data_IF_780868751763
#
_entry.id   IF_780868751763
#
_cell.length_a   1.000
_cell.length_b   1.000
_cell.length_c   1.000
_cell.angle_alpha   90.00
_cell.angle_beta   90.00
_cell.angle_gamma   90.00
#
_symmetry.space_group_name_H-M   'P 1'
#
loop_
_entity.id
_entity.type
_entity.pdbx_description
1 polymer ?
#
# COMPACT_ATOMS: atom_id res chain seq x y z
N UNK A 1 9.15 26.29 -24.61
CA UNK A 1 8.87 25.49 -24.87
C UNK A 1 7.22 25.18 -25.11
N UNK A 2 6.71 25.08 -25.96
CA UNK A 2 5.23 25.60 -26.10
C UNK A 2 4.46 24.34 -25.69
N UNK A 3 3.92 24.38 -24.64
CA UNK A 3 3.26 23.07 -23.86
C UNK A 3 1.88 23.44 -24.16
N UNK A 4 1.60 23.61 -25.10
CA UNK A 4 -0.40 23.55 -26.14
C UNK A 4 -0.67 21.50 -25.51
N UNK A 5 -0.55 21.59 -24.12
CA UNK A 5 -1.73 20.61 -24.01
C UNK A 5 -2.99 20.06 -24.22
N UNK A 6 -2.92 19.22 -25.00
CA UNK A 6 -4.83 19.35 -25.41
C UNK A 6 -5.19 18.67 -24.08
N UNK A 7 -6.00 19.62 -23.72
CA UNK A 7 -7.04 19.31 -22.72
C UNK A 7 -7.65 17.91 -22.67
N UNK A 8 -8.02 17.54 -24.06
CA UNK A 8 -8.80 16.17 -24.23
C UNK A 8 -7.57 15.07 -23.63
N UNK A 9 -6.44 15.20 -23.74
CA UNK A 9 -5.76 14.21 -23.36
C UNK A 9 -4.25 14.46 -22.82
N UNK A 10 -4.26 14.39 -21.52
CA UNK A 10 -3.39 14.83 -20.79
C UNK A 10 -2.58 13.80 -20.05
N UNK A 11 -0.84 13.55 -20.73
CA UNK A 11 -0.67 11.98 -20.30
C UNK A 11 0.49 12.75 -18.78
N UNK A 12 0.57 11.69 -17.90
CA UNK A 12 1.21 11.97 -17.22
C UNK A 12 2.65 12.12 -17.46
N UNK A 13 4.01 12.95 -17.29
CA UNK A 13 4.58 13.24 -17.54
C UNK A 13 5.84 11.92 -16.42
N UNK A 14 6.83 10.77 -16.96
CA UNK A 14 7.77 10.13 -15.98
C UNK A 14 8.08 10.92 -15.19
N UNK A 15 8.39 10.41 -13.51
CA UNK A 15 8.98 10.94 -13.13
C UNK A 15 10.81 11.86 -13.18
N UNK A 16 11.39 11.00 -14.17
CA UNK A 16 12.69 11.59 -14.80
C UNK A 16 12.43 13.09 -15.42
N UNK A 17 11.43 13.17 -16.06
CA UNK A 17 10.87 14.34 -17.05
C UNK A 17 10.18 15.27 -15.71
N UNK A 18 9.31 14.73 -14.62
CA UNK A 18 8.94 16.00 -13.68
C UNK A 18 9.98 16.64 -12.89
N UNK A 19 10.88 15.84 -12.12
CA UNK A 19 12.02 16.04 -11.82
C UNK A 19 13.28 17.45 -12.39
N UNK A 20 13.23 17.32 -13.97
CA UNK A 20 13.53 18.44 -14.31
C UNK A 20 13.05 19.59 -14.93
N UNK A 21 11.58 19.66 -14.54
CA UNK A 21 10.86 20.75 -14.84
C UNK A 21 11.44 21.86 -13.47
N UNK A 22 11.52 22.99 -13.32
CA UNK A 22 11.96 24.43 -12.67
C UNK A 22 10.20 23.90 -11.75
N UNK A 23 10.81 24.50 -10.65
CA UNK A 23 9.56 25.23 -9.34
C UNK A 23 8.32 25.68 -9.78
N UNK A 24 8.37 26.28 -10.55
CA UNK A 24 7.01 27.13 -11.33
C UNK A 24 7.03 26.18 -12.70
N UNK A 25 7.57 25.73 -13.45
CA UNK A 25 6.72 24.67 -14.69
C UNK A 25 6.35 23.51 -14.29
N UNK A 26 6.74 23.19 -12.74
CA UNK A 26 6.00 21.83 -12.18
C UNK A 26 4.81 22.25 -11.20
N UNK A 27 4.95 23.85 -10.80
CA UNK A 27 3.71 23.57 -10.55
C UNK A 27 2.27 23.89 -11.35
N UNK A 28 2.57 24.76 -12.31
CA UNK A 28 1.82 24.89 -13.92
C UNK A 28 1.51 23.11 -13.77
N UNK A 29 2.18 22.75 -13.98
CA UNK A 29 1.98 21.31 -14.92
C UNK A 29 1.01 20.17 -13.58
N UNK A 30 1.22 20.28 -12.29
CA UNK A 30 0.44 19.85 -11.30
C UNK A 30 -1.20 20.47 -11.47
N UNK A 31 -1.05 21.92 -11.26
CA UNK A 31 -2.35 22.28 -11.36
C UNK A 31 -3.05 22.01 -12.79
N UNK A 32 -2.28 21.91 -13.81
CA UNK A 32 -3.48 21.47 -15.01
C UNK A 32 -3.51 20.10 -14.99
N UNK A 33 -3.10 18.87 -14.29
CA UNK A 33 -3.27 17.78 -14.03
C UNK A 33 -4.30 17.80 -13.15
N UNK A 34 -4.32 18.54 -12.43
CA UNK A 34 -5.99 18.43 -10.90
C UNK A 34 -6.70 19.42 -11.78
N UNK A 35 -6.93 20.20 -12.33
CA UNK A 35 -8.11 20.85 -13.43
C UNK A 35 -8.79 19.38 -14.21
N UNK A 36 -7.73 18.59 -14.88
CA UNK A 36 -7.87 17.57 -15.51
C UNK A 36 -8.64 16.14 -14.43
N UNK A 37 -8.40 16.22 -13.42
CA UNK A 37 -8.75 15.27 -12.25
C UNK A 37 -9.77 15.96 -11.86
N UNK A 38 -10.70 17.07 -11.82
CA UNK A 38 -11.54 17.44 -11.06
C UNK A 38 -12.50 17.45 -12.76
N UNK A 39 -12.59 17.44 -13.71
CA UNK A 39 -13.36 17.38 -14.93
C UNK A 39 -13.65 15.57 -14.96
N UNK A 40 -13.07 15.06 -14.07
CA UNK A 40 -12.78 13.74 -14.60
C UNK A 40 -14.22 12.74 -13.75
N UNK A 41 -15.12 12.30 -14.61
CA UNK A 41 -16.57 12.09 -13.62
C UNK A 41 -16.08 11.00 -12.38
N UNK A 42 -16.13 10.96 -11.31
CA UNK A 42 -16.53 9.76 -10.54
C UNK A 42 -17.96 9.17 -11.07
N UNK A 43 -17.66 7.92 -11.07
CA UNK A 43 -18.85 6.63 -10.91
C UNK A 43 -19.34 7.73 -9.42
N UNK A 44 -21.12 7.83 -9.66
CA UNK A 44 -21.40 7.91 -8.11
C UNK A 44 -21.27 6.67 -7.46
N UNK A 45 -21.22 6.71 -6.41
CA UNK A 45 -21.29 5.29 -5.55
C UNK A 45 -21.95 4.81 -5.34
N UNK A 46 -22.15 3.32 -5.74
CA UNK A 46 -22.92 2.41 -6.49
C UNK A 46 -23.79 1.72 -4.77
N UNK A 47 -24.87 1.78 -4.78
CA UNK A 47 -25.97 1.05 -3.51
C UNK A 47 -25.17 -0.49 -3.18
N UNK A 48 -24.43 -0.82 -4.45
CA UNK A 48 -23.45 -2.08 -4.05
C UNK A 48 -22.57 -1.77 -2.80
N UNK A 49 -21.73 -0.73 -3.18
CA UNK A 49 -20.56 -0.45 -2.50
C UNK A 49 -20.98 -0.67 -0.47
N UNK A 50 -22.25 0.23 -0.55
CA UNK A 50 -23.14 0.50 0.84
C UNK A 50 -23.66 -0.76 1.24
N UNK A 51 -23.93 -1.82 0.30
CA UNK A 51 -23.94 -3.05 0.76
C UNK A 51 -23.18 -3.91 1.14
N UNK A 52 -22.22 -4.19 0.43
CA UNK A 52 -21.01 -4.48 0.91
C UNK A 52 -20.13 -4.34 1.90
N UNK A 53 -20.21 -3.09 2.25
CA UNK A 53 -19.30 -1.93 3.31
C UNK A 53 -20.13 -2.97 4.68
N UNK A 54 -21.31 -3.06 4.77
CA UNK A 54 -22.41 -3.83 5.70
C UNK A 54 -22.16 -5.46 6.12
N UNK A 55 -21.73 -6.01 4.49
CA UNK A 55 -21.25 -7.01 4.77
C UNK A 55 -20.11 -7.78 5.33
N UNK A 56 -19.33 -6.62 5.21
CA UNK A 56 -17.78 -7.25 5.54
C UNK A 56 -17.71 -7.64 6.94
N UNK A 57 -18.32 -7.07 7.89
CA UNK A 57 -18.23 -7.57 9.39
C UNK A 57 -18.49 -8.89 9.55
N UNK A 58 -19.61 -9.65 8.36
CA UNK A 58 -20.26 -10.99 8.20
C UNK A 58 -18.73 -11.57 7.82
N UNK A 59 -18.35 -11.36 6.86
CA UNK A 59 -17.24 -11.91 6.49
C UNK A 59 -16.00 -11.99 7.20
N UNK A 60 -15.45 -11.39 8.31
CA UNK A 60 -14.88 -11.21 9.43
C UNK A 60 -14.01 -12.24 9.74
N UNK A 61 -12.77 -12.16 9.52
CA UNK A 61 -11.95 -13.71 9.43
C UNK A 61 -11.03 -13.23 10.96
N UNK A 62 -10.97 -11.72 11.17
CA UNK A 62 -9.60 -11.58 12.28
C UNK A 62 -10.79 -10.42 13.27
N UNK A 63 -9.91 -10.34 14.48
CA UNK A 63 -10.33 -9.47 15.51
C UNK A 63 -9.04 -8.19 15.04
N UNK A 64 -10.00 -7.10 14.97
CA UNK A 64 -9.47 -5.88 14.75
C UNK A 64 -8.81 -4.92 15.68
N UNK A 65 -7.48 -4.81 16.35
CA UNK A 65 -7.74 -3.54 17.11
C UNK A 65 -6.79 -2.21 16.12
N UNK A 66 -6.95 -1.16 16.78
CA UNK A 66 -7.03 -0.03 16.11
C UNK A 66 -5.91 0.85 17.18
N UNK A 67 -5.02 1.02 16.40
CA UNK A 67 -3.86 2.17 17.51
C UNK A 67 -3.77 3.58 16.56
N UNK A 68 -3.34 4.34 17.24
CA UNK A 68 -3.55 5.95 16.73
C UNK A 68 -5.03 6.33 16.20
N UNK A 69 -5.79 5.74 16.41
CA UNK A 69 -6.79 6.57 15.47
C UNK A 69 -7.18 8.25 15.46
N UNK A 70 -6.52 8.77 16.33
CA UNK A 70 -6.99 10.23 16.72
C UNK A 70 -5.80 10.75 15.71
N UNK A 71 -4.97 10.12 14.68
CA UNK A 71 -4.20 10.55 13.28
C UNK A 71 -5.16 10.94 12.64
N UNK A 72 -6.11 10.43 12.60
CA UNK A 72 -7.19 10.41 11.45
C UNK A 72 -8.25 11.44 11.48
N UNK A 73 -8.06 12.50 11.18
CA UNK A 73 -9.42 13.72 11.35
C UNK A 73 -10.49 13.37 10.61
N UNK A 74 -11.87 13.38 10.99
CA UNK A 74 -13.20 13.49 10.38
C UNK A 74 -13.37 13.95 9.34
N UNK A 75 -13.06 15.19 8.67
CA UNK A 75 -13.76 15.57 7.89
C UNK A 75 -12.86 15.82 6.49
N UNK A 76 -11.63 15.58 6.51
CA UNK A 76 -10.79 15.17 5.79
C UNK A 76 -10.89 13.67 4.64
N UNK A 77 -10.47 13.93 3.80
CA UNK A 77 -9.96 12.79 2.75
C UNK A 77 -8.39 11.96 3.40
N UNK A 78 -7.96 11.12 3.05
CA UNK A 78 -6.57 11.02 3.35
C UNK A 78 -6.07 9.77 2.16
N UNK A 79 -4.80 9.76 1.88
CA UNK A 79 -4.30 8.58 1.38
C UNK A 79 -3.49 7.78 2.45
N UNK A 80 -4.30 6.20 2.54
CA UNK A 80 -3.52 5.37 3.55
C UNK A 80 -2.32 4.85 2.54
N UNK A 81 -1.04 4.66 3.16
CA UNK A 81 -0.12 4.21 2.53
C UNK A 81 0.38 3.00 3.71
N UNK A 82 -0.19 1.81 3.05
CA UNK A 82 0.35 0.58 3.94
C UNK A 82 1.21 -0.35 3.53
N UNK A 83 1.90 -1.07 4.29
CA UNK A 83 2.46 -2.24 4.30
C UNK A 83 1.64 -3.37 3.25
N UNK A 84 2.05 -4.67 3.27
CA UNK A 84 1.58 -5.49 2.16
C UNK A 84 1.84 -6.90 2.85
N UNK A 85 1.18 -7.75 3.41
CA UNK A 85 1.84 -8.72 3.60
C UNK A 85 0.52 -10.08 3.81
N UNK A 86 -0.43 -9.65 3.48
CA UNK A 86 -1.53 -10.45 3.39
C UNK A 86 -2.59 -10.59 2.57
N UNK A 87 -3.22 -11.75 2.10
CA UNK A 87 -4.24 -11.66 0.97
C UNK A 87 -5.27 -11.30 1.72
N UNK A 88 -5.43 -11.26 3.04
CA UNK A 88 -6.76 -10.56 3.42
C UNK A 88 -6.62 -8.65 3.59
N UNK A 89 -5.32 -7.90 2.94
CA UNK A 89 -5.17 -6.99 3.49
C UNK A 89 -6.11 -5.81 2.69
N UNK A 90 -6.67 -6.47 1.47
CA UNK A 90 -7.61 -5.65 0.72
C UNK A 90 -8.84 -5.85 1.72
N UNK A 91 -9.41 -6.89 2.31
CA UNK A 91 -10.42 -6.59 2.89
C UNK A 91 -10.52 -6.12 4.35
N UNK A 92 -9.31 -5.80 4.78
CA UNK A 92 -8.34 -5.46 6.09
C UNK A 92 -8.83 -3.50 5.60
N UNK A 93 -8.09 -3.33 4.78
CA UNK A 93 -8.45 -1.94 4.19
C UNK A 93 -10.08 -1.57 4.00
N UNK A 94 -10.58 -2.00 3.75
CA UNK A 94 -12.25 -1.88 3.74
C UNK A 94 -12.48 -1.72 5.06
N UNK A 95 -12.12 -2.86 6.29
CA UNK A 95 -12.37 -2.23 7.89
C UNK A 95 -12.01 -1.36 8.01
N UNK A 96 -10.26 -1.50 7.81
CA UNK A 96 -9.70 0.17 8.06
C UNK A 96 -10.71 1.47 8.05
N UNK A 97 -11.29 1.20 6.81
CA UNK A 97 -11.92 2.78 6.06
C UNK A 97 -13.35 2.59 6.81
N UNK A 98 -13.94 1.68 7.61
CA UNK A 98 -15.21 1.59 7.95
C UNK A 98 -15.09 1.99 9.35
N UNK A 99 -13.93 1.58 9.69
CA UNK A 99 -13.87 1.19 11.65
C UNK A 99 -13.33 3.69 11.90
N UNK A 100 -12.64 4.19 11.16
CA UNK A 100 -12.49 5.67 11.08
C UNK A 100 -13.65 6.32 9.84
N UNK A 101 -14.12 5.85 10.35
CA UNK A 101 -15.72 6.62 9.07
C UNK A 101 -14.93 6.88 7.61
N UNK A 102 -14.18 6.25 7.21
CA UNK A 102 -13.92 6.83 5.92
C UNK A 102 -14.33 5.93 4.49
N UNK A 103 -14.28 6.58 3.41
CA UNK A 103 -14.83 5.98 2.14
C UNK A 103 -13.62 5.68 1.41
N UNK A 104 -13.30 4.32 1.62
CA UNK A 104 -11.90 4.12 0.54
C UNK A 104 -11.69 3.41 -0.65
N UNK A 105 -11.00 3.85 -1.22
CA UNK A 105 -10.51 3.51 -2.83
C UNK A 105 -9.40 2.37 -2.98
N UNK A 106 -9.19 1.10 -3.08
CA UNK A 106 -8.10 0.17 -3.00
C UNK A 106 -7.17 0.36 -4.26
N UNK A 107 -5.80 0.81 -4.44
CA UNK A 107 -4.58 0.68 -5.38
C UNK A 107 -4.70 -0.56 -6.19
N UNK A 108 -5.57 -1.40 -7.11
CA UNK A 108 -4.96 -3.04 -6.65
C UNK A 108 -4.52 -3.20 -8.28
N UNK A 109 -3.43 -4.08 -8.29
CA UNK A 109 -2.69 -4.36 -9.44
C UNK A 109 -3.91 -5.17 -10.37
N UNK A 110 -4.07 -5.11 -11.48
CA UNK A 110 -4.85 -5.86 -12.56
C UNK A 110 -4.77 -7.12 -13.15
N UNK A 111 -3.12 -7.69 -13.25
CA UNK A 111 -2.35 -8.47 -14.06
C UNK A 111 -2.48 -9.91 -13.22
N UNK A 112 -2.76 -9.77 -12.37
CA UNK A 112 -2.67 -11.18 -11.52
C UNK A 112 -3.96 -11.70 -10.82
N UNK A 113 -5.28 -10.60 -11.13
CA UNK A 113 -6.60 -10.92 -10.60
C UNK A 113 -7.55 -11.95 -11.11
N UNK A 114 -8.34 -13.03 -10.33
CA UNK A 114 -9.02 -13.64 -10.88
C UNK A 114 -10.47 -13.19 -11.86
N UNK A 115 -11.25 -13.49 -12.14
CA UNK A 115 -12.68 -12.59 -12.70
C UNK A 115 -13.29 -12.59 -11.47
N UNK A 116 -13.33 -13.46 -10.46
CA UNK A 116 -14.12 -13.35 -8.99
C UNK A 116 -13.70 -11.98 -8.34
N UNK A 117 -12.30 -11.92 -8.08
CA UNK A 117 -11.49 -10.93 -7.56
C UNK A 117 -11.66 -9.02 -8.41
N UNK A 118 -11.35 -9.72 -9.67
CA UNK A 118 -11.62 -7.83 -10.01
C UNK A 118 -13.37 -7.77 -10.14
N UNK A 119 -14.39 -8.68 -10.20
CA UNK A 119 -15.47 -8.12 -9.45
C UNK A 119 -15.66 -7.54 -8.70
N UNK A 120 -15.28 -8.17 -7.22
CA UNK A 120 -14.96 -7.97 -5.73
C UNK A 120 -14.35 -6.85 -5.67
N UNK A 121 -13.52 -6.57 -6.33
CA UNK A 121 -12.87 -5.35 -6.37
C UNK A 121 -13.16 -4.03 -6.83
N UNK A 122 -14.07 -4.41 -8.00
CA UNK A 122 -14.68 -3.59 -8.89
C UNK A 122 -15.93 -3.11 -8.18
N UNK A 123 -16.51 -3.78 -7.46
CA UNK A 123 -17.44 -3.56 -6.40
C UNK A 123 -17.09 -2.74 -5.42
N UNK A 124 -16.12 -3.04 -4.82
CA UNK A 124 -15.65 -2.01 -3.81
C UNK A 124 -15.01 -0.90 -4.22
N UNK A 125 -15.19 -0.26 -5.76
CA UNK A 125 -14.61 0.81 -6.12
C UNK A 125 -12.97 0.88 -6.07
N UNK A 126 -12.40 0.07 -6.45
CA UNK A 126 -11.21 -0.07 -6.21
C UNK A 126 -10.60 0.52 -8.07
N UNK A 127 -9.40 1.52 -7.49
CA UNK A 127 -8.67 1.74 -8.89
C UNK A 127 -7.42 0.40 -9.76
N UNK A 128 -7.82 0.10 -10.05
CA UNK A 128 -6.50 -0.84 -11.02
C UNK A 128 -5.86 -0.41 -12.14
N UNK A 129 -4.70 -0.91 -12.03
CA UNK A 129 -3.49 -0.72 -12.67
C UNK A 129 -2.96 -1.93 -13.43
N UNK A 130 -2.38 -2.01 -14.37
CA UNK A 130 -1.58 -3.18 -15.46
C UNK A 130 -0.18 -2.48 -14.82
N UNK A 131 0.84 -3.46 -14.02
CA UNK A 131 1.95 -3.14 -13.67
C UNK A 131 3.38 -2.90 -14.77
N UNK A 132 2.89 -3.68 -16.02
CA UNK A 132 3.64 -3.85 -16.95
C UNK A 132 3.19 -2.86 -17.90
N UNK A 133 1.86 -2.07 -17.98
CA UNK A 133 2.00 -0.48 -18.74
C UNK A 133 1.95 0.47 -17.73
N UNK A 134 2.79 1.07 -18.48
CA UNK A 134 3.06 2.17 -18.18
C UNK A 134 1.99 3.52 -18.42
N UNK A 135 1.17 3.10 -19.50
CA UNK A 135 -0.31 3.85 -19.52
C UNK A 135 -0.94 4.18 -18.40
N UNK A 136 -1.14 2.55 -18.17
CA UNK A 136 -2.60 1.67 -17.21
C UNK A 136 -2.13 2.22 -15.56
N UNK A 137 -0.54 2.34 -15.61
CA UNK A 137 -0.55 2.64 -14.36
C UNK A 137 -0.37 4.63 -14.01
N UNK A 138 -0.47 4.89 -15.40
CA UNK A 138 -0.36 6.37 -15.38
C UNK A 138 -1.78 6.84 -15.29
N UNK A 139 -2.99 6.31 -15.64
CA UNK A 139 -4.26 6.38 -15.50
C UNK A 139 -4.96 6.15 -14.10
N UNK A 140 -3.96 5.46 -13.62
CA UNK A 140 -4.59 4.73 -12.66
C UNK A 140 -4.11 6.05 -11.40
N UNK A 141 -2.89 6.45 -11.20
CA UNK A 141 -2.80 7.53 -10.34
C UNK A 141 -3.70 8.86 -10.89
N UNK A 142 -3.81 9.41 -11.76
CA UNK A 142 -4.74 10.17 -12.10
C UNK A 142 -6.27 10.14 -11.78
N UNK A 143 -6.76 8.85 -12.18
CA UNK A 143 -7.88 8.05 -11.07
C UNK A 143 -7.99 8.27 -9.69
N UNK A 144 -7.01 7.59 -9.16
CA UNK A 144 -6.85 7.84 -7.59
C UNK A 144 -6.83 9.34 -7.35
N UNK A 145 -5.94 10.24 -7.58
CA UNK A 145 -6.30 11.79 -7.21
C UNK A 145 -7.44 12.13 -7.26
N UNK A 146 -8.33 11.78 -8.53
CA UNK A 146 -9.34 12.22 -8.91
C UNK A 146 -10.26 11.78 -7.71
N UNK A 147 -10.25 10.63 -7.54
CA UNK A 147 -11.10 10.09 -6.20
C UNK A 147 -11.19 10.84 -4.65
N UNK A 148 -9.67 11.14 -4.30
CA UNK A 148 -9.31 11.67 -3.18
C UNK A 148 -9.88 13.27 -3.27
N UNK A 149 -9.38 14.10 -4.47
CA UNK A 149 -9.73 15.05 -4.99
C UNK A 149 -11.64 15.50 -4.51
N UNK A 150 -12.78 14.46 -4.53
CA UNK A 150 -13.83 14.11 -4.66
C UNK A 150 -14.29 13.68 -3.13
N UNK A 151 -13.39 14.03 -2.23
CA UNK A 151 -13.53 13.86 -0.73
C UNK A 151 -13.96 12.00 -0.13
N UNK A 152 -13.01 11.26 -1.04
CA UNK A 152 -12.89 9.75 -1.44
C UNK A 152 -11.40 9.86 -0.44
N UNK A 153 -11.45 8.44 0.40
CA UNK A 153 -10.14 7.95 0.66
C UNK A 153 -9.55 7.07 0.20
N UNK A 154 -8.26 7.25 -0.29
CA UNK A 154 -7.26 6.06 -1.02
C UNK A 154 -6.17 4.98 0.01
N UNK A 155 -6.97 4.07 -0.52
CA UNK A 155 -5.56 2.99 0.11
C UNK A 155 -4.55 2.60 -0.96
N UNK A 156 -2.87 2.76 -0.68
CA UNK A 156 -2.24 1.93 -1.74
C UNK A 156 -1.37 1.05 -0.75
N UNK A 157 -1.07 0.02 -1.21
CA UNK A 157 0.12 -0.95 -0.64
C UNK A 157 1.25 -0.61 -1.10
N UNK A 158 1.90 0.11 -0.94
CA UNK A 158 3.13 1.02 -1.39
C UNK A 158 4.09 0.44 -1.71
N UNK A 159 4.63 -1.16 -1.13
CA UNK A 159 5.73 -2.29 -1.87
C UNK A 159 5.35 -2.75 -3.54
N UNK A 160 4.03 -2.40 -3.55
CA UNK A 160 3.23 -3.14 -5.21
C UNK A 160 3.42 -3.97 -5.25
N UNK A 161 4.21 -5.03 -4.14
CA UNK A 161 3.99 -6.75 -4.14
C UNK A 161 3.79 -6.95 -2.32
N UNK A 162 3.62 -8.33 -2.44
CA UNK A 162 3.96 -8.80 -0.99
C UNK A 162 5.14 -8.57 -0.13
N UNK A 163 5.15 -8.36 1.10
CA UNK A 163 6.45 -8.39 1.75
C UNK A 163 6.21 -9.46 2.61
N UNK A 164 6.82 -10.45 2.17
CA UNK A 164 7.07 -11.93 2.65
C UNK A 164 8.25 -11.63 3.75
N UNK A 165 9.52 -11.22 3.50
CA UNK A 165 10.80 -11.21 4.47
C UNK A 165 10.00 -10.61 5.42
N UNK A 166 10.76 -12.31 6.60
CA UNK A 166 10.49 -12.23 7.98
C UNK A 166 10.69 -10.62 8.68
N UNK A 167 11.79 -10.21 8.77
CA UNK A 167 12.40 -9.12 9.60
C UNK A 167 12.58 -7.81 8.38
N UNK A 168 12.03 -7.58 7.54
CA UNK A 168 12.38 -6.18 6.96
C UNK A 168 10.65 -5.77 6.82
N UNK A 169 10.84 -5.01 7.84
CA UNK A 169 9.46 -3.75 8.06
C UNK A 169 8.56 -3.97 6.71
N UNK A 170 9.57 -2.78 5.88
CA UNK A 170 8.70 -2.93 4.24
C UNK A 170 9.97 -2.74 3.40
N UNK A 171 9.12 -3.30 2.09
CA UNK A 171 9.98 -2.95 0.62
C UNK A 171 10.19 -2.08 0.34
N UNK A 172 10.72 -1.60 -0.56
CA UNK A 172 11.09 -0.38 -1.27
C UNK A 172 9.62 -0.01 -1.99
N UNK A 173 9.27 1.08 -1.70
CA UNK A 173 7.91 1.77 -2.08
C UNK A 173 8.09 2.62 -3.35
N UNK A 174 7.01 2.44 -3.94
CA UNK A 174 6.96 2.80 -5.25
C UNK A 174 6.97 4.74 -5.32
N UNK A 175 7.16 5.50 -6.10
CA UNK A 175 6.86 7.18 -5.80
C UNK A 175 5.49 7.39 -6.29
N UNK A 176 4.46 6.27 -6.78
CA UNK A 176 3.58 6.13 -7.18
C UNK A 176 2.08 7.36 -5.92
N UNK A 177 2.46 6.95 -4.53
CA UNK A 177 2.11 7.71 -3.26
C UNK A 177 2.12 9.17 -3.44
N UNK A 178 3.73 9.80 -3.18
CA UNK A 178 4.49 10.71 -3.33
C UNK A 178 3.44 11.70 -4.87
N UNK A 179 3.88 11.63 -5.84
CA UNK A 179 2.26 11.61 -7.26
C UNK A 179 1.07 11.91 -6.97
N UNK A 180 0.54 10.77 -6.48
CA UNK A 180 -0.96 10.85 -6.39
C UNK A 180 -1.36 12.19 -4.60
N UNK A 181 -0.64 12.17 -4.18
CA UNK A 181 -0.90 13.17 -2.54
C UNK A 181 0.05 14.30 -3.69
N UNK A 182 0.78 14.66 -4.10
CA UNK A 182 1.38 15.91 -5.01
C UNK A 182 0.45 16.43 -5.88
N UNK A 183 -0.95 15.79 -6.59
CA UNK A 183 -1.95 16.21 -7.60
C UNK A 183 -2.55 16.19 -7.04
N UNK A 184 -3.38 15.50 -5.89
CA UNK A 184 -4.68 15.63 -5.16
C UNK A 184 -4.53 16.80 -3.71
N UNK A 185 -3.17 17.31 -3.89
CA UNK A 185 -2.77 17.32 -2.14
C UNK A 185 -3.63 17.12 -0.90
N UNK A 186 -3.53 15.53 -0.61
CA UNK A 186 -4.21 15.23 0.50
C UNK A 186 -3.09 14.24 0.93
N UNK A 187 -3.69 14.73 2.37
CA UNK A 187 -1.89 14.17 3.38
C UNK A 187 -2.03 12.57 3.23
N UNK A 188 -0.90 12.11 3.39
CA UNK A 188 -0.69 10.44 4.02
C UNK A 188 -0.80 10.25 4.83
N UNK A 189 -1.42 9.13 5.38
CA UNK A 189 -1.31 8.60 6.54
C UNK A 189 -0.61 7.31 6.41
N UNK A 190 0.52 7.22 6.70
CA UNK A 190 1.39 5.74 7.19
C UNK A 190 0.55 4.83 7.97
N UNK A 191 0.50 3.85 7.25
CA UNK A 191 -0.43 2.40 7.82
C UNK A 191 -0.24 1.51 8.10
N UNK A 192 -0.20 0.58 9.32
CA UNK A 192 0.43 -0.74 9.15
C UNK A 192 -0.74 -1.78 9.62
N UNK A 193 -0.59 -2.73 8.35
CA UNK A 193 -1.26 -3.76 8.87
C UNK A 193 -0.68 -4.81 9.83
N UNK A 194 -0.47 -5.35 10.90
CA UNK A 194 0.19 -6.11 11.59
C UNK A 194 -0.84 -7.36 11.88
N UNK A 195 -1.05 -8.69 11.07
CA UNK A 195 -0.99 -9.92 11.82
C UNK A 195 -0.59 -10.82 12.67
N UNK A 196 -1.42 -10.78 14.33
CA UNK A 196 -0.52 -11.68 15.16
C UNK A 196 -1.05 -12.77 15.51
N UNK A 197 -0.40 -13.69 15.44
CA UNK A 197 -0.72 -14.90 16.19
C UNK A 197 -1.13 -14.61 17.57
N UNK A 198 -2.14 -15.09 17.64
CA UNK A 198 -2.68 -15.01 19.31
C UNK A 198 -2.69 -16.83 19.18
N UNK A 199 -2.47 -17.72 20.30
CA UNK A 199 -1.88 -19.15 20.44
C UNK A 199 -3.79 -19.56 20.52
N UNK A 200 -4.53 -18.80 21.31
CA UNK A 200 -5.91 -18.92 22.19
C UNK A 200 -7.41 -18.71 20.40
N UNK A 201 -6.48 -18.02 19.50
CA UNK A 201 -7.09 -17.70 18.69
C UNK A 201 -6.82 -18.17 16.69
N UNK A 202 -5.52 -18.99 17.06
CA UNK A 202 -4.83 -19.38 15.65
C UNK A 202 -6.52 -20.61 15.19
N UNK A 203 -6.84 -20.66 14.23
CA UNK A 203 -7.40 -21.93 13.50
C UNK A 203 -6.18 -22.27 13.01
N UNK A 204 -6.51 -23.60 14.25
CA UNK A 204 -4.70 -24.94 13.54
C UNK A 204 -5.28 -25.74 12.14
N UNK A 205 -6.67 -25.85 11.90
CA UNK A 205 -6.69 -26.48 10.65
C UNK A 205 -6.53 -25.63 9.25
N UNK A 206 -6.59 -23.73 9.65
CA UNK A 206 -6.01 -23.13 8.35
C UNK A 206 -4.46 -22.29 8.88
N UNK A 207 -4.13 -22.11 9.23
CA UNK A 207 -2.79 -21.12 9.96
C UNK A 207 -3.16 -19.86 9.79
N UNK A 208 -4.24 -19.65 10.07
CA UNK A 208 -4.89 -18.43 10.59
C UNK A 208 -4.60 -17.33 11.12
N UNK A 209 -4.13 -16.09 10.76
CA UNK A 209 -3.92 -15.44 12.31
C UNK A 209 -5.74 -14.97 12.60
N UNK A 210 -5.80 -14.98 13.69
CA UNK A 210 -7.32 -14.23 14.30
C UNK A 210 -7.38 -12.83 14.74
N UNK A 211 -6.28 -12.13 14.98
CA UNK A 211 -6.10 -10.71 15.15
C UNK A 211 -4.69 -10.22 14.30
N UNK A 212 -5.91 -8.68 14.13
CA UNK A 212 -4.96 -7.57 13.15
C UNK A 212 -4.73 -6.65 13.69
N UNK A 213 -3.64 -5.69 14.13
CA UNK A 213 -3.42 -4.83 14.26
C UNK A 213 -3.27 -3.40 13.49
N UNK A 214 -4.46 -2.81 13.65
CA UNK A 214 -3.78 -0.96 12.26
C UNK A 214 -3.39 -0.25 12.98
N UNK A 215 -2.15 0.07 12.62
CA UNK A 215 -1.65 1.24 13.20
C UNK A 215 -1.28 2.04 12.53
N UNK A 216 -2.13 3.74 12.59
CA UNK A 216 -2.16 4.68 12.02
C UNK A 216 -0.83 5.46 12.39
N UNK A 217 0.25 5.91 11.62
CA UNK A 217 0.87 7.20 11.73
C UNK A 217 0.47 8.53 11.87
N UNK A 218 1.67 9.13 11.76
CA UNK A 218 1.27 10.80 11.93
C UNK A 218 0.57 11.56 10.48
N UNK A 219 0.36 12.19 10.01
CA UNK A 219 -0.27 12.42 8.70
C UNK A 219 1.28 13.36 8.15
N UNK A 220 1.30 12.84 6.76
CA UNK A 220 2.82 13.38 5.91
C UNK A 220 2.15 14.24 4.81
N UNK A 221 2.63 15.23 4.95
CA UNK A 221 2.80 16.58 3.75
C UNK A 221 3.36 16.60 2.92
N UNK A 222 2.92 16.46 1.73
CA UNK A 222 3.64 16.20 0.34
C UNK A 222 4.10 17.89 0.18
N UNK A 223 5.32 17.84 -0.02
CA UNK A 223 5.72 19.49 -0.63
C UNK A 223 5.90 19.23 -1.94
N UNK A 224 4.93 19.82 -2.57
CA UNK A 224 5.57 20.27 -4.51
C UNK A 224 6.56 20.54 -4.64
N UNK A 225 7.77 21.45 -4.21
CA UNK A 225 8.17 22.01 -4.52
C UNK A 225 9.76 21.22 -4.00
N UNK A 226 9.55 20.01 -3.44
CA UNK A 226 10.53 19.01 -3.07
C UNK A 226 11.07 18.30 -4.22
N UNK A 227 11.87 17.79 -4.64
CA UNK A 227 12.01 16.20 -4.68
C UNK A 227 11.19 15.21 -4.66
N UNK A 228 10.57 14.64 -5.36
CA UNK A 228 9.27 13.33 -4.98
C UNK A 228 9.84 11.96 -4.75
N UNK A 229 11.46 11.91 -5.15
CA UNK A 229 11.78 10.69 -5.08
C UNK A 229 12.40 11.10 -3.56
N UNK A 230 13.45 12.08 -2.74
CA UNK A 230 13.81 12.34 -1.84
C UNK A 230 12.24 11.92 -0.73
N UNK A 231 11.06 13.00 -1.13
CA UNK A 231 10.34 13.02 0.09
C UNK A 231 9.55 11.21 0.21
N UNK A 232 9.83 10.26 -1.16
CA UNK A 232 9.08 9.01 -1.19
C UNK A 232 10.04 7.80 -0.29
N UNK A 233 11.23 8.78 0.08
CA UNK A 233 12.63 7.60 0.70
C UNK A 233 12.36 8.35 2.34
N UNK A 234 11.78 9.73 2.41
CA UNK A 234 11.23 9.70 3.94
C UNK A 234 9.86 9.23 4.06
N UNK A 235 9.08 9.04 3.58
CA UNK A 235 7.88 8.39 3.68
C UNK A 235 8.51 6.72 3.79
N UNK A 236 8.79 6.48 3.39
CA UNK A 236 9.41 4.83 3.29
C UNK A 236 9.97 4.84 4.79
N UNK A 237 11.00 5.66 5.46
CA UNK A 237 11.56 5.70 6.53
C UNK A 237 10.62 5.84 7.91
N UNK A 238 9.62 6.42 7.49
CA UNK A 238 8.66 6.88 8.46
C UNK A 238 8.11 5.65 8.47
N UNK A 239 7.12 4.91 7.96
CA UNK A 239 6.78 3.64 7.63
C UNK A 239 7.32 2.40 8.72
N UNK A 240 8.76 1.96 8.27
CA UNK A 240 9.81 1.79 8.79
C UNK A 240 9.57 1.30 9.96
N UNK A 241 9.70 3.24 10.71
CA UNK A 241 10.09 3.10 12.36
C UNK A 241 8.60 3.02 12.73
N UNK A 242 7.39 3.02 11.98
CA UNK A 242 5.90 2.77 12.91
C UNK A 242 6.18 1.66 12.85
N UNK A 243 6.41 0.85 12.00
CA UNK A 243 6.63 -1.08 11.92
C UNK A 243 7.49 -1.54 13.16
N UNK A 244 8.84 -1.46 13.30
CA UNK A 244 9.38 -1.46 14.37
C UNK A 244 8.92 -1.08 15.25
N UNK A 245 8.39 0.22 15.53
CA UNK A 245 7.75 0.59 16.66
C UNK A 245 6.64 -0.67 17.02
N UNK A 246 5.54 -0.55 16.06
CA UNK A 246 4.72 -1.46 16.14
C UNK A 246 5.09 -2.90 16.76
N UNK A 247 6.36 -3.61 16.29
CA UNK A 247 6.54 -4.87 16.36
C UNK A 247 7.35 -4.89 17.92
N UNK A 248 8.16 -3.82 18.44
CA UNK A 248 8.71 -3.68 19.41
C UNK A 248 7.30 -3.54 20.72
N UNK A 249 6.45 -2.73 20.70
CA UNK A 249 5.25 -2.89 21.48
C UNK A 249 4.14 -4.26 21.90
N UNK A 250 4.09 -5.14 20.53
CA UNK A 250 3.57 -6.22 20.42
C UNK A 250 4.36 -7.52 20.37
N UNK A 251 5.64 -7.40 20.77
CA UNK A 251 6.74 -8.36 21.23
C UNK A 251 6.27 -9.36 20.47
N UNK A 252 6.63 -8.73 18.78
CA UNK A 252 6.79 -9.77 18.12
C UNK A 252 8.30 -10.01 17.71
N UNK A 253 7.85 -11.34 17.88
CA UNK A 253 9.41 -12.62 17.57
C UNK A 253 9.42 -13.06 16.35
N UNK A 254 10.29 -12.59 15.86
CA UNK A 254 11.07 -13.46 14.66
C UNK A 254 12.35 -14.75 14.81
N UNK A 255 12.13 -15.26 14.10
CA UNK A 255 12.49 -16.57 13.48
C UNK A 255 13.00 -16.43 12.02
N UNK A 256 14.25 -15.67 12.09
CA UNK A 256 15.76 -15.93 11.43
C UNK A 256 16.32 -17.43 10.66
N UNK A 257 15.93 -18.55 11.44
CA UNK A 257 15.94 -19.70 10.73
C UNK A 257 14.96 -19.96 9.57
N UNK A 258 14.14 -19.05 9.08
CA UNK A 258 13.66 -19.38 8.23
C UNK A 258 14.13 -18.88 6.85
N UNK A 259 15.31 -17.80 6.70
CA UNK A 259 15.60 -17.27 5.77
C UNK A 259 17.03 -18.28 5.32
N UNK A 260 17.06 -19.50 5.66
CA UNK A 260 18.84 -20.28 5.61
C UNK A 260 17.69 -21.36 4.48
N UNK A 261 16.42 -21.30 3.63
CA UNK A 261 16.41 -22.02 2.36
C UNK A 261 15.36 -20.74 2.08
N UNK A 262 15.25 -19.91 1.18
CA UNK A 262 14.55 -18.99 0.41
C UNK A 262 13.10 -19.44 0.25
N UNK A 263 13.94 -20.55 -0.85
CA UNK A 263 12.68 -21.10 -1.53
C UNK A 263 11.83 -22.20 -0.68
N UNK A 264 12.54 -22.89 0.68
CA UNK A 264 11.52 -23.53 1.28
C UNK A 264 10.71 -22.73 2.04
N UNK A 265 10.99 -21.04 2.57
CA UNK A 265 10.14 -20.21 3.42
C UNK A 265 8.84 -19.35 2.36
N UNK A 266 9.39 -19.16 1.19
CA UNK A 266 8.26 -18.71 0.46
C UNK A 266 7.34 -19.53 -0.21
N UNK A 267 7.55 -20.86 -0.38
CA UNK A 267 6.27 -21.75 -1.25
C UNK A 267 5.92 -22.46 0.69
N UNK A 268 6.45 -22.61 1.59
CA UNK A 268 5.75 -22.60 2.56
C UNK A 268 5.11 -21.60 3.07
N UNK A 269 5.08 -19.86 3.29
CA UNK A 269 4.65 -19.06 4.18
C UNK A 269 3.45 -18.66 2.55
N UNK A 270 4.26 -19.03 1.43
CA UNK A 270 3.22 -18.33 0.29
C UNK A 270 1.59 -19.16 0.39
N UNK A 271 1.83 -20.53 -0.17
CA UNK A 271 1.12 -21.57 0.00
C UNK A 271 -0.17 -21.84 0.90
N UNK A 272 0.59 -21.62 2.24
CA UNK A 272 -0.19 -21.41 3.31
C UNK A 272 -0.77 -20.37 3.50
N UNK A 273 -0.48 -18.94 3.00
CA UNK A 273 -1.01 -17.59 3.37
C UNK A 273 -2.10 -17.29 2.30
N UNK A 274 -1.99 -18.02 1.36
CA UNK A 274 -2.38 -17.71 0.16
C UNK A 274 -3.48 -18.59 -0.94
N UNK A 275 -3.49 -19.95 -0.62
CA UNK A 275 -3.96 -20.96 -0.59
C UNK A 275 -5.74 -21.11 -0.52
N UNK A 276 -5.23 -20.62 1.17
CA UNK A 276 -6.82 -20.64 1.58
C UNK A 276 -8.24 -19.52 1.23
N UNK A 277 -7.73 -19.08 -0.14
CA UNK A 277 -8.72 -18.07 -0.53
C UNK A 277 -9.23 -18.74 -2.28
N UNK A 278 -8.95 -19.69 -2.66
CA UNK A 278 -8.96 -19.76 -3.67
C UNK A 278 -8.56 -18.79 -5.06
N UNK A 279 -7.52 -18.15 -4.77
CA UNK A 279 -7.22 -17.26 -5.68
C UNK A 279 -6.36 -17.97 -6.49
N UNK A 280 -6.85 -18.35 -7.46
CA UNK A 280 -5.57 -18.41 -8.95
C UNK A 280 -4.56 -17.18 -9.10
N UNK A 281 -3.22 -17.47 -8.24
CA UNK A 281 -2.31 -16.96 -9.08
C UNK A 281 -1.80 -17.66 -10.22
N UNK A 282 -1.44 -16.70 -10.92
CA UNK A 282 -0.97 -16.90 -11.77
C UNK A 282 1.11 -16.95 -10.96
N UNK A 283 1.25 -18.80 -10.82
CA UNK A 283 2.42 -18.45 -10.12
C UNK A 283 3.67 -17.97 -10.40
N UNK A 284 4.25 -18.04 -11.72
CA UNK A 284 5.24 -17.74 -12.22
C UNK A 284 5.54 -15.86 -11.76
N UNK A 285 4.63 -14.98 -12.48
CA UNK A 285 4.64 -13.57 -12.56
C UNK A 285 4.43 -13.12 -11.08
N UNK A 286 4.06 -13.55 -10.46
CA UNK A 286 3.74 -13.53 -8.75
C UNK A 286 5.31 -14.02 -7.68
N UNK A 287 5.31 -15.32 -7.76
CA UNK A 287 6.95 -16.27 -7.48
C UNK A 287 7.73 -14.68 -8.14
N UNK A 288 8.60 -14.51 -9.64
CA UNK A 288 9.17 -13.52 -10.04
C UNK A 288 8.95 -12.03 -9.15
N UNK A 289 7.93 -11.93 -8.99
CA UNK A 289 7.74 -10.61 -8.02
C UNK A 289 8.27 -10.54 -6.32
N UNK A 290 7.87 -11.47 -5.78
CA UNK A 290 7.99 -12.14 -4.41
C UNK A 290 9.94 -12.34 -4.62
N UNK A 291 10.44 -13.25 -5.95
CA UNK A 291 11.99 -13.19 -5.57
C UNK A 291 12.65 -12.25 -5.83
N UNK A 292 12.22 -11.21 -6.76
CA UNK A 292 12.55 -10.08 -6.82
C UNK A 292 12.61 -9.32 -5.34
N UNK A 293 11.55 -9.60 -4.80
CA UNK A 293 11.14 -8.48 -3.61
C UNK A 293 12.51 -8.75 -2.79
N UNK A 294 12.75 -10.55 -2.17
CA UNK A 294 13.25 -10.69 -1.54
C UNK A 294 14.61 -10.60 -1.56
N UNK A 295 15.29 -10.90 -3.03
CA UNK A 295 16.46 -10.42 -3.29
C UNK A 295 16.95 -9.04 -3.66
N UNK A 296 16.33 -8.08 -3.47
CA UNK A 296 16.75 -6.61 -3.31
C UNK A 296 17.28 -6.12 -2.09
N UNK A 297 18.29 -5.67 -2.77
CA UNK A 297 19.26 -5.00 -1.41
C UNK A 297 18.86 -4.07 -0.93
N UNK A 298 19.12 -4.58 0.83
CA UNK A 298 18.69 -3.96 2.01
C UNK A 298 19.81 -2.81 2.12
N UNK A 299 18.93 -1.75 1.97
CA UNK A 299 19.82 -0.83 2.10
C UNK A 299 19.85 -0.16 3.60
N UNK A 300 19.09 -0.74 4.32
CA UNK A 300 18.63 -0.50 5.74
C UNK A 300 18.22 -1.62 6.73
N UNK A 301 19.68 -3.29 6.35
CA UNK A 301 19.02 -3.79 7.20
C UNK A 301 18.94 -3.47 8.79
N UNK A 302 17.90 -3.83 9.69
CA UNK A 302 17.14 -3.94 10.93
C UNK A 302 17.55 -5.31 11.66
N UNK A 303 18.95 -5.04 12.60
CA UNK A 303 18.85 -6.31 12.59
C UNK A 303 18.87 -6.40 14.44
N UNK A 304 17.49 -7.66 14.73
CA UNK A 304 16.98 -7.75 16.05
C UNK A 304 18.12 -7.95 16.46
N UNK A 305 18.51 -7.71 17.62
CA UNK A 305 19.76 -8.19 18.53
C UNK A 305 18.99 -9.26 20.08
N UNK A 306 19.51 -9.92 20.02
CA UNK A 306 19.07 -11.12 21.71
C UNK A 306 18.58 -10.07 22.48
N UNK A 307 18.34 -8.84 22.99
CA UNK A 307 17.56 -8.31 23.52
C UNK A 307 16.53 -7.27 22.80
N UNK A 308 15.91 -7.63 21.87
CA UNK A 308 15.11 -7.41 21.21
C UNK A 308 15.30 -5.72 20.79
N UNK A 309 16.54 -5.24 20.63
CA UNK A 309 16.89 -4.01 20.24
C UNK A 309 16.94 -3.99 18.95
N UNK A 310 16.34 -2.82 17.94
CA UNK A 310 16.97 -2.66 16.68
C UNK A 310 17.89 -1.92 16.48
N UNK A 311 18.78 -2.58 15.93
CA UNK A 311 20.14 -2.03 15.36
C UNK A 311 20.02 -1.87 13.84
N UNK A 312 20.38 -0.22 13.27
CA UNK A 312 20.73 -0.10 11.64
C UNK A 312 21.54 -1.48 11.46
N UNK A 313 21.23 -2.26 10.50
CA UNK A 313 22.41 -3.28 9.92
C UNK A 313 23.34 -2.39 9.36
N UNK A 314 24.48 -2.45 9.57
CA UNK A 314 25.74 -2.17 8.57
C UNK A 314 25.55 -2.95 6.98
N UNK A 315 25.77 -2.26 6.29
CA UNK A 315 25.30 -2.46 5.29
C UNK A 315 26.78 -2.80 5.02
N UNK A 316 27.07 -4.91 4.67
CA UNK A 316 27.96 -4.76 4.50
C UNK A 316 28.10 -4.98 2.50
N UNK A 317 28.85 -4.17 2.34
CA UNK A 317 29.22 -4.33 0.62
C UNK A 317 29.83 -5.55 0.85
N UNK A 318 29.38 -6.43 -0.09
CA UNK A 318 30.38 -7.33 -0.76
C UNK A 318 31.41 -7.11 -1.59
N UNK A 319 32.80 -6.79 -1.61
CA UNK A 319 33.59 -6.70 -2.28
C UNK A 319 33.47 -8.00 -3.33
#
# INVERSE_FOLDING_TARGET
>A
MNWKLNMNNIELIGNKQLEKLSFYEREIYLAKIRQYCLKSLCKKQSTINELLKKAYPLIRNYDYEIIGEENVGSDASYLFLCNHSNSHDFFTAQEMGAAVGKNVSVFAANDDLSLLSKMIFGLADSTFIDRNDSKSSRTGITTMASKLMQGKSGVIFAEGTWNLHPYKPMQQIKIGAAYISAISQTKIIPTIFEYVEVPDLVDKEKNLYKKCVICFGKEIIIDQNQNLISQTLKIQKTIEELRLELWKKLDVKKDYTLLADKQRYVNHTYLKKFDAFGFTYDSESEQKHLFSSINQPVENEYILTSNNEFIPGVTLRRR
#
